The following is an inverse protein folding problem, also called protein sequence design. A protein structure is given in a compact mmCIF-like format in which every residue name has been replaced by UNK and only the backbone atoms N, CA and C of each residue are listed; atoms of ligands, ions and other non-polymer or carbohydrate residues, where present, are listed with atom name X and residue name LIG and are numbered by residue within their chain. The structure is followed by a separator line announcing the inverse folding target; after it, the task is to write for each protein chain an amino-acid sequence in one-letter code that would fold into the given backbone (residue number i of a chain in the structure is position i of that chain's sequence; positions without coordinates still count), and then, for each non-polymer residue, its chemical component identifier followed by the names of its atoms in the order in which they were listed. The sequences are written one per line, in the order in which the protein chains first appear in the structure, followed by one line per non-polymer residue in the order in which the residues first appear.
data_IF_612532978623
#
_entry.id   IF_612532978623
#
_cell.length_a   1.000
_cell.length_b   1.000
_cell.length_c   1.000
_cell.angle_alpha   90.00
_cell.angle_beta   90.00
_cell.angle_gamma   90.00
#
_symmetry.space_group_name_H-M   'P 1'
#
loop_
_entity.id
_entity.type
_entity.pdbx_description
1 polymer ?
#
# COMPACT_ATOMS: atom_id res chain seq x y z
N UNK A 1 19.98 71.22 -6.70
CA UNK A 1 21.47 71.01 -7.38
C UNK A 1 21.75 69.91 -6.76
N UNK A 2 22.38 68.95 -7.48
CA UNK A 2 22.27 68.16 -8.75
C UNK A 2 22.04 66.74 -8.62
N UNK A 3 20.92 66.63 -9.51
CA UNK A 3 20.62 65.15 -10.04
C UNK A 3 21.94 64.24 -10.88
N UNK A 4 21.76 63.03 -10.32
CA UNK A 4 22.80 61.87 -10.62
C UNK A 4 22.35 60.38 -11.04
N UNK A 5 21.38 60.40 -11.89
CA UNK A 5 20.72 58.88 -11.77
C UNK A 5 22.03 58.30 -12.46
N UNK A 6 22.22 57.25 -11.85
CA UNK A 6 22.82 56.04 -12.65
C UNK A 6 22.47 54.89 -13.34
N UNK A 7 22.43 54.79 -14.80
CA UNK A 7 21.64 53.81 -15.87
C UNK A 7 22.05 52.26 -14.98
N UNK A 8 21.52 51.59 -14.56
CA UNK A 8 21.72 50.32 -14.12
C UNK A 8 21.20 49.22 -15.78
N UNK A 9 22.25 49.02 -16.60
CA UNK A 9 22.44 48.21 -17.44
C UNK A 9 21.93 46.80 -17.74
N UNK A 10 20.95 46.70 -17.90
CA UNK A 10 20.14 44.92 -17.48
C UNK A 10 20.78 44.43 -19.11
N UNK A 11 21.54 43.46 -18.49
CA UNK A 11 21.99 42.24 -19.82
C UNK A 11 20.83 41.50 -20.77
N UNK A 12 20.92 41.98 -21.71
CA UNK A 12 20.05 41.32 -23.13
C UNK A 12 19.52 39.57 -22.76
N UNK A 13 18.42 39.42 -22.16
CA UNK A 13 17.87 38.36 -22.68
C UNK A 13 18.21 37.53 -23.79
N UNK A 14 18.93 36.58 -23.96
CA UNK A 14 19.09 35.67 -24.76
C UNK A 14 17.94 35.04 -25.29
N UNK A 15 16.72 35.38 -25.99
CA UNK A 15 15.55 34.41 -26.72
C UNK A 15 16.84 32.81 -26.70
N UNK A 16 16.57 31.69 -26.17
CA UNK A 16 16.80 30.14 -27.04
C UNK A 16 15.67 30.20 -27.67
N UNK A 17 15.15 30.26 -28.69
CA UNK A 17 13.94 29.50 -29.75
C UNK A 17 14.31 28.01 -29.06
N UNK A 18 13.93 27.71 -28.43
CA UNK A 18 13.86 26.03 -28.46
C UNK A 18 12.22 25.69 -29.63
N UNK A 19 12.50 25.45 -30.72
CA UNK A 19 12.06 25.25 -32.48
C UNK A 19 11.19 23.98 -31.72
N UNK A 20 10.55 23.75 -30.71
CA UNK A 20 9.31 22.23 -30.48
C UNK A 20 8.15 22.81 -31.12
N UNK A 21 8.08 22.63 -32.52
CA UNK A 21 6.79 22.93 -32.82
C UNK A 21 5.80 21.89 -32.23
N UNK A 22 4.32 22.41 -31.42
CA UNK A 22 3.63 21.64 -31.10
C UNK A 22 2.90 20.57 -31.92
N UNK A 23 3.26 19.78 -31.26
CA UNK A 23 2.43 18.68 -32.29
C UNK A 23 0.55 18.47 -31.73
N UNK A 24 0.43 18.92 -33.20
CA UNK A 24 -1.20 19.04 -33.46
C UNK A 24 -2.00 17.82 -33.38
N UNK A 25 -2.61 17.37 -32.27
CA UNK A 25 -3.59 16.19 -32.47
C UNK A 25 -4.83 16.33 -33.38
N UNK A 26 -5.21 15.71 -33.83
CA UNK A 26 -6.29 15.48 -34.63
C UNK A 26 -6.64 13.91 -34.11
N UNK A 27 -8.35 13.93 -33.52
CA UNK A 27 -8.89 13.18 -32.82
C UNK A 27 -8.94 12.11 -33.85
N UNK A 28 -9.23 10.77 -33.54
CA UNK A 28 -9.38 9.97 -34.46
C UNK A 28 -10.77 10.03 -35.02
N UNK A 29 -11.49 11.49 -35.40
CA UNK A 29 -12.57 11.74 -36.57
C UNK A 29 -12.12 12.70 -36.91
N UNK A 30 -10.90 13.74 -36.69
CA UNK A 30 -10.49 14.88 -37.69
C UNK A 30 -10.73 16.03 -36.66
N UNK A 31 -11.67 16.39 -35.81
CA UNK A 31 -11.52 17.12 -34.73
C UNK A 31 -9.98 17.52 -34.06
N UNK A 32 -9.35 18.52 -34.67
CA UNK A 32 -8.13 19.49 -34.02
C UNK A 32 -8.48 19.64 -32.43
N UNK A 33 -8.40 18.76 -31.43
CA UNK A 33 -8.00 19.44 -30.26
C UNK A 33 -5.97 19.50 -29.89
N UNK A 34 -6.28 20.60 -29.82
CA UNK A 34 -4.92 20.96 -29.84
C UNK A 34 -4.08 20.84 -28.46
N UNK A 35 -4.11 19.42 -27.93
CA UNK A 35 -3.19 18.96 -27.16
C UNK A 35 -1.61 18.75 -27.18
N UNK A 36 -0.49 19.69 -27.05
CA UNK A 36 0.80 19.19 -26.73
C UNK A 36 1.07 19.03 -25.40
N UNK A 37 1.92 17.60 -25.45
CA UNK A 37 2.09 16.90 -24.70
C UNK A 37 3.23 17.85 -23.64
N UNK A 38 3.87 19.27 -24.36
CA UNK A 38 4.65 20.15 -23.61
C UNK A 38 3.05 20.98 -23.12
N UNK A 39 2.48 21.04 -23.26
CA UNK A 39 1.29 21.66 -22.06
C UNK A 39 1.37 20.91 -20.41
N UNK A 40 1.93 19.88 -20.51
CA UNK A 40 1.88 19.14 -19.36
C UNK A 40 3.58 19.25 -18.46
N UNK A 41 3.53 19.90 -17.52
CA UNK A 41 4.89 20.14 -16.73
C UNK A 41 5.29 18.57 -16.48
N UNK A 42 4.99 17.76 -16.16
CA UNK A 42 5.07 16.42 -15.62
C UNK A 42 4.41 15.51 -16.38
N UNK A 43 4.96 14.06 -16.29
CA UNK A 43 4.07 12.95 -17.18
C UNK A 43 3.16 12.68 -16.06
N UNK A 44 2.99 12.49 -14.79
CA UNK A 44 2.16 12.66 -14.00
C UNK A 44 0.62 13.57 -14.51
N UNK A 45 0.99 14.87 -14.66
CA UNK A 45 -0.35 15.17 -15.24
C UNK A 45 -0.86 15.44 -16.18
N UNK A 46 -0.10 14.32 -17.83
CA UNK A 46 -0.36 14.02 -18.28
C UNK A 46 -1.36 12.37 -18.30
N UNK A 47 -1.09 11.71 -17.10
CA UNK A 47 -1.40 11.08 -17.18
C UNK A 47 -2.83 10.88 -16.75
N UNK A 48 -3.15 12.13 -15.68
CA UNK A 48 -4.19 12.30 -14.93
C UNK A 48 -4.76 12.73 -15.78
N UNK A 49 -4.78 13.32 -17.05
CA UNK A 49 -5.36 13.82 -18.21
C UNK A 49 -5.81 12.58 -19.30
N UNK A 50 -5.05 11.93 -19.63
CA UNK A 50 -5.61 10.81 -20.32
C UNK A 50 -6.91 9.80 -19.40
N UNK A 51 -6.40 9.18 -18.62
CA UNK A 51 -7.23 8.47 -17.67
C UNK A 51 -8.20 8.88 -17.51
N UNK A 52 -8.82 10.36 -17.60
CA UNK A 52 -10.05 10.88 -17.53
C UNK A 52 -11.01 11.03 -18.79
N UNK A 53 -10.06 10.39 -20.15
CA UNK A 53 -10.71 10.22 -21.07
C UNK A 53 -11.71 8.89 -21.34
N UNK A 54 -12.43 8.91 -22.88
CA UNK A 54 -13.14 7.82 -23.15
C UNK A 54 -11.73 6.46 -23.54
N UNK A 55 -11.56 5.23 -23.21
CA UNK A 55 -10.84 4.21 -24.45
C UNK A 55 -10.35 5.12 -25.53
N UNK A 56 -11.50 5.04 -26.35
CA UNK A 56 -10.97 5.29 -27.57
C UNK A 56 -10.00 6.49 -27.89
N UNK A 57 -10.43 7.72 -26.78
CA UNK A 57 -9.19 8.70 -26.43
C UNK A 57 -7.65 8.65 -26.07
N UNK A 58 -8.06 7.74 -25.51
CA UNK A 58 -6.25 7.11 -24.93
C UNK A 58 -5.63 6.34 -25.90
N UNK A 59 -6.42 5.36 -26.34
CA UNK A 59 -5.33 4.37 -27.28
C UNK A 59 -4.72 5.46 -28.15
N UNK A 60 -6.23 6.13 -28.83
CA UNK A 60 -5.97 7.40 -30.22
C UNK A 60 -4.58 8.16 -29.45
N UNK A 61 -4.50 8.76 -28.47
CA UNK A 61 -3.19 10.07 -27.69
C UNK A 61 -2.18 8.91 -27.98
N UNK A 62 -2.33 7.78 -27.22
CA UNK A 62 -1.00 6.74 -26.69
C UNK A 62 -0.59 6.58 -28.31
N UNK A 63 -1.20 6.43 -29.19
CA UNK A 63 -0.45 6.17 -30.49
C UNK A 63 0.04 7.28 -31.28
N UNK A 64 -0.20 8.26 -30.77
CA UNK A 64 0.72 10.05 -31.62
C UNK A 64 1.61 10.52 -30.91
N UNK A 65 1.70 9.83 -29.20
CA UNK A 65 2.61 10.57 -28.48
C UNK A 65 4.00 9.87 -28.69
N UNK A 66 5.14 10.51 -28.81
CA UNK A 66 6.39 9.69 -28.35
C UNK A 66 6.78 8.52 -27.76
N UNK A 67 7.48 7.59 -28.20
CA UNK A 67 7.62 5.78 -27.25
C UNK A 67 8.01 6.73 -25.83
N UNK A 68 8.78 7.34 -25.49
CA UNK A 68 9.50 7.61 -24.38
C UNK A 68 8.60 8.32 -23.40
N UNK A 69 7.93 9.58 -24.13
CA UNK A 69 6.09 10.47 -23.29
C UNK A 69 5.31 9.67 -23.57
N UNK A 70 4.71 8.25 -23.64
CA UNK A 70 4.00 7.37 -23.59
C UNK A 70 4.09 6.65 -22.61
N UNK A 71 5.56 6.24 -22.67
CA UNK A 71 6.31 5.49 -21.41
C UNK A 71 6.01 6.00 -19.90
N UNK A 72 6.35 7.02 -20.08
CA UNK A 72 6.24 7.71 -18.64
C UNK A 72 4.98 8.15 -17.94
N UNK A 73 4.06 8.65 -19.27
CA UNK A 73 2.94 8.98 -19.08
C UNK A 73 2.09 7.53 -18.32
N UNK A 74 2.37 6.47 -19.12
CA UNK A 74 1.07 4.88 -18.85
C UNK A 74 2.21 4.41 -17.57
N UNK A 75 2.98 4.33 -17.14
CA UNK A 75 3.50 4.52 -15.65
C UNK A 75 2.67 4.85 -14.87
N UNK A 76 2.78 6.29 -15.02
CA UNK A 76 1.82 7.41 -13.46
C UNK A 76 0.09 6.94 -13.79
N UNK A 77 -0.30 5.65 -14.10
CA UNK A 77 -2.00 5.62 -14.87
C UNK A 77 -1.75 4.27 -13.94
N UNK A 78 -3.22 4.64 -13.41
CA UNK A 78 -3.84 3.30 -12.62
C UNK A 78 -3.74 1.75 -13.46
N UNK A 79 -3.57 0.74 -12.78
CA UNK A 79 -3.34 -0.58 -13.43
C UNK A 79 -4.23 -0.81 -14.43
N UNK A 80 -5.95 -0.75 -14.35
CA UNK A 80 -6.42 -1.38 -14.75
C UNK A 80 -6.86 -0.51 -16.19
N UNK A 81 -6.25 0.96 -16.18
CA UNK A 81 -6.25 1.88 -17.23
C UNK A 81 -4.92 1.38 -18.49
N UNK A 82 -3.59 1.01 -17.67
CA UNK A 82 -3.43 0.74 -18.16
C UNK A 82 -3.49 -0.53 -19.30
N UNK A 83 -4.01 -1.40 -18.43
CA UNK A 83 -4.11 -2.81 -19.18
C UNK A 83 -5.18 -2.69 -20.29
N UNK A 84 -6.28 -1.46 -20.13
CA UNK A 84 -7.16 -1.17 -20.98
C UNK A 84 -6.51 -0.87 -21.89
N UNK A 85 -5.55 -0.07 -22.36
CA UNK A 85 -5.05 0.85 -23.28
C UNK A 85 -3.85 -0.21 -24.15
N UNK A 86 -2.93 -1.16 -22.82
CA UNK A 86 -2.24 -1.88 -23.97
C UNK A 86 -3.23 -3.12 -24.84
N UNK A 87 -3.75 -3.21 -24.73
CA UNK A 87 -5.35 -4.22 -24.94
C UNK A 87 -5.78 -4.04 -26.00
N UNK A 88 -5.92 -2.73 -26.09
CA UNK A 88 -6.59 -1.53 -27.29
C UNK A 88 -5.75 -1.57 -27.85
N UNK A 89 -4.27 -0.82 -27.79
CA UNK A 89 -2.64 -0.58 -29.13
C UNK A 89 -3.06 -1.40 -30.07
N UNK A 90 -2.16 -0.56 -31.12
CA UNK A 90 -1.40 -1.56 -32.02
C UNK A 90 -0.42 -2.36 -31.39
N UNK A 91 -0.43 -3.32 -31.49
CA UNK A 91 1.13 -4.25 -30.67
C UNK A 91 2.36 -3.37 -30.91
N UNK A 92 2.65 -2.62 -32.52
CA UNK A 92 4.13 -2.65 -33.09
C UNK A 92 3.76 -1.70 -31.82
N UNK A 93 3.06 -0.38 -31.76
CA UNK A 93 3.48 0.58 -30.96
C UNK A 93 3.51 0.37 -29.67
N UNK A 94 2.79 -1.03 -28.76
CA UNK A 94 2.66 -1.49 -27.31
C UNK A 94 4.42 -1.80 -26.94
N UNK A 95 4.30 -2.30 -27.73
CA UNK A 95 5.28 -2.93 -27.50
C UNK A 95 7.06 -2.02 -27.59
N UNK A 96 6.83 -1.05 -28.68
CA UNK A 96 7.91 0.03 -28.28
C UNK A 96 7.26 0.72 -27.48
N UNK A 97 6.09 0.85 -26.88
CA UNK A 97 5.93 1.65 -25.82
C UNK A 97 6.48 1.46 -23.87
N UNK A 98 6.31 -0.51 -24.08
CA UNK A 98 6.90 -0.87 -23.16
C UNK A 98 8.68 -1.24 -23.40
N UNK A 99 9.16 -0.92 -24.54
CA UNK A 99 10.67 -1.02 -24.75
C UNK A 99 11.49 0.52 -23.99
N UNK A 100 10.51 1.48 -24.29
CA UNK A 100 10.93 2.82 -23.44
C UNK A 100 10.39 2.87 -21.88
N UNK A 101 9.83 2.17 -21.34
CA UNK A 101 9.20 1.97 -19.82
C UNK A 101 10.10 1.51 -19.05
N UNK A 102 10.72 1.73 -17.86
CA UNK A 102 11.67 0.71 -17.13
C UNK A 102 11.48 -0.59 -16.78
N UNK A 103 12.57 -1.59 -17.09
CA UNK A 103 12.03 -2.92 -16.21
C UNK A 103 11.13 -3.48 -15.96
N UNK A 104 11.00 -2.84 -14.68
CA UNK A 104 10.32 -2.79 -13.20
C UNK A 104 8.46 -2.44 -13.94
N UNK A 105 8.17 -1.29 -14.40
CA UNK A 105 7.00 -0.73 -14.98
C UNK A 105 6.55 -1.44 -15.85
N UNK A 106 7.44 -1.78 -16.69
CA UNK A 106 6.84 -2.97 -17.72
C UNK A 106 6.75 -4.39 -17.39
N UNK A 107 6.93 -5.00 -16.52
CA UNK A 107 6.95 -5.90 -15.83
C UNK A 107 5.94 -5.95 -15.19
N UNK A 108 5.38 -5.01 -14.33
CA UNK A 108 3.96 -4.80 -13.42
C UNK A 108 2.98 -4.69 -14.99
N UNK A 109 3.16 -3.77 -15.24
CA UNK A 109 1.70 -3.82 -16.49
C UNK A 109 1.70 -4.95 -17.25
N UNK A 110 2.42 -5.73 -17.52
CA UNK A 110 2.66 -6.78 -18.09
C UNK A 110 2.22 -8.26 -17.37
N UNK A 111 2.25 -7.78 -16.28
CA UNK A 111 1.74 -9.09 -15.38
C UNK A 111 0.11 -9.06 -15.28
N UNK A 112 -0.85 -7.85 -15.23
CA UNK A 112 -1.74 -8.22 -15.33
C UNK A 112 -2.28 -8.49 -16.44
N UNK A 113 -1.79 -8.53 -17.94
CA UNK A 113 -2.09 -9.06 -19.15
C UNK A 113 -2.88 -10.40 -18.83
N UNK A 114 -3.21 -11.12 -19.81
CA UNK A 114 -3.65 -12.54 -19.94
C UNK A 114 -2.47 -13.02 -21.04
N UNK A 115 -1.73 -13.70 -20.30
CA UNK A 115 -0.92 -14.42 -20.51
C UNK A 115 -0.84 -14.94 -22.18
N UNK A 116 -1.51 -15.09 -22.82
CA UNK A 116 -1.43 -14.85 -24.70
C UNK A 116 -1.13 -13.37 -25.14
N UNK A 117 -1.63 -12.65 -24.51
CA UNK A 117 -1.25 -11.21 -24.86
C UNK A 117 0.08 -10.59 -24.49
N UNK A 118 0.65 -11.07 -23.14
CA UNK A 118 1.83 -10.63 -22.70
C UNK A 118 3.27 -11.64 -23.42
N UNK A 119 2.72 -12.72 -24.43
CA UNK A 119 3.58 -13.36 -24.76
C UNK A 119 3.62 -13.06 -25.98
N UNK A 120 2.65 -12.33 -26.72
CA UNK A 120 2.44 -11.45 -27.99
C UNK A 120 3.29 -10.43 -27.97
N UNK A 121 3.03 -9.38 -27.23
CA UNK A 121 4.30 -8.00 -26.94
C UNK A 121 5.39 -8.55 -26.36
N UNK A 122 5.83 -9.43 -25.42
CA UNK A 122 7.26 -9.41 -24.81
C UNK A 122 8.05 -10.38 -26.76
N UNK A 123 6.96 -10.59 -27.96
CA UNK A 123 7.99 -11.13 -28.86
C UNK A 123 8.22 -10.18 -29.80
N UNK A 124 7.61 -8.90 -29.60
CA UNK A 124 7.87 -7.96 -30.16
C UNK A 124 9.05 -6.79 -29.84
N UNK A 125 8.78 -6.78 -28.40
CA UNK A 125 10.02 -6.33 -27.70
C UNK A 125 11.22 -6.54 -28.08
N UNK A 126 12.31 -5.78 -27.83
CA UNK A 126 13.63 -5.96 -28.49
C UNK A 126 14.39 -6.86 -27.37
N UNK A 127 15.01 -8.03 -28.05
CA UNK A 127 15.69 -9.72 -27.59
C UNK A 127 16.00 -8.72 -25.64
N UNK A 128 16.46 -8.06 -25.87
CA UNK A 128 17.59 -7.47 -24.49
C UNK A 128 16.36 -7.26 -23.61
N UNK A 129 15.76 -6.28 -24.22
CA UNK A 129 14.30 -5.85 -22.53
C UNK A 129 13.68 -7.30 -22.57
N UNK A 130 13.31 -7.83 -23.29
CA UNK A 130 12.53 -8.91 -23.38
C UNK A 130 12.92 -9.73 -22.47
N UNK A 131 14.38 -9.93 -22.62
CA UNK A 131 14.89 -11.12 -21.72
C UNK A 131 15.29 -10.55 -20.39
N UNK A 132 15.02 -9.23 -19.80
CA UNK A 132 14.54 -8.70 -18.35
C UNK A 132 13.63 -8.41 -17.75
N UNK A 133 12.32 -7.77 -18.70
CA UNK A 133 11.21 -8.02 -18.10
C UNK A 133 10.70 -9.28 -17.94
N UNK A 134 10.93 -10.50 -19.02
CA UNK A 134 10.83 -11.92 -18.30
C UNK A 134 11.57 -12.43 -17.17
N UNK A 135 12.71 -12.17 -16.72
CA UNK A 135 13.53 -12.42 -15.32
C UNK A 135 12.20 -11.76 -14.15
N UNK A 136 12.22 -11.10 -14.15
CA UNK A 136 11.18 -9.80 -13.34
C UNK A 136 10.02 -10.55 -13.19
N UNK A 137 8.93 -10.74 -14.24
CA UNK A 137 8.12 -11.47 -14.02
C UNK A 137 8.05 -13.03 -13.34
N UNK A 138 9.36 -13.72 -13.37
CA UNK A 138 9.29 -14.66 -13.05
C UNK A 138 9.79 -15.05 -10.97
N UNK A 139 9.80 -13.53 -10.73
CA UNK A 139 9.52 -13.19 -9.34
C UNK A 139 7.92 -13.16 -8.82
N UNK A 140 7.54 -13.12 -8.02
CA UNK A 140 6.46 -12.65 -7.02
C UNK A 140 6.40 -11.52 -6.96
N UNK A 141 5.28 -10.79 -7.63
CA UNK A 141 4.77 -9.32 -7.52
C UNK A 141 4.99 -8.94 -6.09
N UNK A 142 4.40 -9.94 -4.81
CA UNK A 142 4.42 -8.84 -3.38
C UNK A 142 5.88 -9.06 -2.96
N UNK A 143 6.81 -9.48 -3.80
CA UNK A 143 8.58 -9.50 -3.06
C UNK A 143 9.48 -8.51 -3.72
N UNK A 144 10.43 -8.33 -2.98
CA UNK A 144 11.65 -7.94 -3.52
C UNK A 144 12.21 -7.47 -4.83
N UNK A 145 12.12 -9.51 -5.27
CA UNK A 145 12.48 -9.31 -6.77
C UNK A 145 10.93 -9.20 -7.40
N UNK A 146 10.39 -9.19 -7.43
CA UNK A 146 9.00 -8.22 -8.29
C UNK A 146 8.74 -7.08 -8.42
N UNK A 147 8.95 -5.91 -7.44
CA UNK A 147 9.19 -4.81 -7.20
C UNK A 147 10.48 -4.29 -7.26
N UNK A 148 11.72 -4.92 -7.95
CA UNK A 148 12.66 -4.25 -8.25
C UNK A 148 12.94 -3.73 -9.75
N UNK A 149 13.67 -2.55 -9.57
CA UNK A 149 14.42 -1.75 -10.85
C UNK A 149 16.02 -2.75 -11.13
N UNK A 150 15.93 -3.01 -12.25
CA UNK A 150 17.16 -3.67 -12.38
C UNK A 150 18.20 -2.46 -13.25
N UNK A 151 18.03 -1.22 -13.51
CA UNK A 151 18.47 -0.28 -14.53
C UNK A 151 19.60 0.23 -13.20
N UNK A 152 20.37 -0.57 -12.97
CA UNK A 152 21.50 -0.11 -11.69
C UNK A 152 22.80 0.29 -12.07
N UNK A 153 24.03 0.87 -11.57
CA UNK A 153 24.99 1.38 -11.74
C UNK A 153 26.03 0.31 -10.96
N UNK A 154 26.59 -0.46 -11.80
CA UNK A 154 27.17 -1.46 -11.18
C UNK A 154 28.67 -1.40 -11.50
N UNK A 155 29.44 -1.12 -10.11
CA UNK A 155 31.00 -0.87 -9.94
C UNK A 155 31.87 -2.22 -9.53
N UNK A 156 32.66 -2.20 -10.34
CA UNK A 156 33.69 -3.52 -9.60
C UNK A 156 34.62 -2.88 -8.69
N UNK A 157 35.03 -3.40 -7.42
CA UNK A 157 35.69 -2.78 -6.51
C UNK A 157 37.13 -2.41 -6.44
N UNK A 158 37.62 -2.96 -7.81
CA UNK A 158 38.66 -2.79 -8.21
C UNK A 158 39.17 -0.85 -9.08
N UNK A 159 37.63 -0.92 -9.67
CA UNK A 159 37.99 0.28 -10.17
C UNK A 159 38.97 1.35 -8.96
N UNK A 160 39.37 2.65 -10.10
CA UNK A 160 39.34 3.91 -9.05
C UNK A 160 38.24 4.93 -9.22
N UNK A 161 37.95 5.68 -8.01
CA UNK A 161 36.64 6.73 -8.33
C UNK A 161 36.98 7.33 -9.31
N UNK A 162 38.22 8.08 -10.03
CA UNK A 162 37.78 8.63 -11.68
C UNK A 162 37.61 7.70 -12.58
N UNK A 163 37.86 6.15 -13.03
CA UNK A 163 37.40 5.24 -13.88
C UNK A 163 36.23 5.08 -13.84
N UNK A 164 35.77 4.86 -12.24
CA UNK A 164 34.37 5.14 -11.61
C UNK A 164 33.08 6.31 -12.27
N UNK A 165 33.67 7.33 -12.21
CA UNK A 165 32.93 8.51 -12.67
C UNK A 165 33.20 8.52 -14.12
N UNK A 166 33.85 8.24 -14.71
CA UNK A 166 33.81 8.22 -16.17
C UNK A 166 32.97 7.01 -16.66
N UNK A 167 32.91 6.04 -16.31
CA UNK A 167 31.64 4.97 -16.40
C UNK A 167 30.40 5.05 -16.39
N UNK A 168 29.89 5.73 -14.88
CA UNK A 168 28.78 6.58 -14.71
C UNK A 168 28.11 7.60 -15.54
N UNK A 169 29.26 8.72 -16.48
CA UNK A 169 29.02 9.48 -17.17
C UNK A 169 28.52 8.77 -18.49
N UNK A 170 28.94 7.67 -19.01
CA UNK A 170 29.24 7.31 -20.19
C UNK A 170 27.55 6.49 -20.15
N UNK A 171 27.34 5.57 -18.92
CA UNK A 171 26.03 5.42 -18.70
C UNK A 171 24.48 6.16 -18.55
N UNK A 172 25.10 7.16 -17.88
CA UNK A 172 23.89 7.95 -17.82
C UNK A 172 23.74 8.91 -18.59
N UNK A 173 24.00 8.83 -20.09
CA UNK A 173 23.67 9.25 -21.56
C UNK A 173 21.98 9.24 -21.56
N UNK A 174 21.38 8.29 -21.02
CA UNK A 174 20.40 7.68 -21.33
C UNK A 174 19.21 6.85 -20.53
N UNK A 175 20.05 6.78 -19.36
CA UNK A 175 19.23 6.39 -17.82
C UNK A 175 18.94 7.78 -16.87
N UNK A 176 17.84 7.39 -16.19
CA UNK A 176 17.89 8.05 -14.93
C UNK A 176 18.50 8.12 -14.02
N UNK A 177 18.80 9.66 -13.43
CA UNK A 177 19.92 9.87 -12.29
C UNK A 177 19.88 8.83 -11.17
N UNK A 178 21.09 7.87 -11.07
CA UNK A 178 20.69 7.00 -9.53
C UNK A 178 21.29 7.63 -8.65
N UNK A 179 20.81 7.43 -7.61
CA UNK A 179 21.25 8.19 -5.90
C UNK A 179 22.21 7.21 -5.79
N UNK A 180 22.64 6.16 -5.84
CA UNK A 180 24.05 5.54 -5.89
C UNK A 180 24.53 4.47 -6.56
N UNK A 181 26.05 4.33 -6.37
CA UNK A 181 26.06 3.29 -7.21
C UNK A 181 26.61 2.03 -6.56
N UNK A 182 26.70 0.52 -7.14
CA UNK A 182 26.66 -0.45 -6.12
C UNK A 182 27.82 -1.25 -6.98
N UNK A 183 29.02 -1.44 -5.97
CA UNK A 183 30.48 -1.57 -5.68
C UNK A 183 30.06 -3.66 -5.42
N UNK A 184 30.04 -3.94 -6.77
CA UNK A 184 30.54 -5.73 -6.37
C UNK A 184 31.90 -6.59 -6.40
N UNK A 185 32.00 -7.36 -6.11
CA UNK A 185 33.28 -7.79 -6.93
C UNK A 185 33.33 -9.23 -7.65
N UNK A 186 34.85 -9.55 -8.16
CA UNK A 186 34.84 -10.21 -9.33
C UNK A 186 33.69 -11.37 -9.51
N UNK A 187 32.66 -11.62 -8.46
CA UNK A 187 31.94 -12.82 -8.72
C UNK A 187 30.23 -12.07 -8.82
N UNK A 188 30.52 -10.56 -8.76
CA UNK A 188 29.06 -10.08 -8.96
C UNK A 188 28.43 -9.84 -7.40
N UNK A 189 29.07 -10.10 -6.53
CA UNK A 189 28.51 -9.79 -5.31
C UNK A 189 28.65 -8.87 -4.05
N UNK A 190 27.71 -8.34 -3.92
CA UNK A 190 27.72 -6.45 -3.45
C UNK A 190 28.61 -6.58 -2.33
N UNK A 191 29.39 -5.77 -2.08
CA UNK A 191 30.32 -5.44 -1.04
C UNK A 191 30.58 -4.07 -0.71
N UNK A 192 29.58 -2.71 -1.32
CA UNK A 192 29.15 -1.78 -0.53
C UNK A 192 28.58 -1.31 -1.61
N UNK A 193 28.03 0.20 -1.10
CA UNK A 193 27.26 1.21 -1.68
C UNK A 193 27.48 2.72 -1.28
N UNK A 194 27.76 3.02 -2.59
CA UNK A 194 28.42 4.94 -2.76
C UNK A 194 27.47 4.93 -3.49
N UNK A 195 27.21 6.58 -2.09
CA UNK A 195 26.02 7.61 -2.62
C UNK A 195 26.99 8.36 -4.05
N UNK A 196 26.14 9.21 -5.28
CA UNK A 196 27.35 9.85 -5.99
C UNK A 196 27.89 10.60 -5.32
N UNK A 197 27.28 11.67 -4.26
CA UNK A 197 28.15 12.78 -3.33
C UNK A 197 28.75 12.01 -2.67
N UNK A 198 29.60 10.67 -2.48
CA UNK A 198 30.26 10.11 -1.85
C UNK A 198 31.65 9.87 -3.03
N UNK A 199 31.27 9.14 -3.67
CA UNK A 199 32.16 8.98 -5.09
C UNK A 199 33.04 10.23 -5.29
N UNK A 200 31.93 11.67 -5.57
CA UNK A 200 32.50 12.79 -6.15
C UNK A 200 33.60 13.24 -4.83
N UNK A 201 33.52 13.12 -3.68
CA UNK A 201 34.20 13.49 -2.41
C UNK A 201 35.49 12.37 -2.55
N UNK A 202 35.31 10.94 -3.20
CA UNK A 202 36.58 10.54 -3.24
C UNK A 202 37.67 11.26 -3.82
N UNK A 203 38.89 10.21 -2.79
CA UNK A 203 40.77 10.95 -3.36
C UNK A 203 40.59 10.73 -5.04
N UNK A 204 40.81 11.53 -5.79
CA UNK A 204 41.47 11.47 -7.29
C UNK A 204 43.10 10.10 -7.44
N UNK A 205 42.63 8.85 -7.90
CA UNK A 205 43.03 7.57 -7.85
C UNK A 205 42.96 6.79 -6.54
N UNK A 206 41.98 6.74 -5.52
CA UNK A 206 42.61 5.91 -4.52
C UNK A 206 40.81 5.02 -5.67
N UNK A 207 41.14 3.69 -4.73
CA UNK A 207 40.65 2.25 -5.39
C UNK A 207 38.86 1.86 -4.75
N UNK A 208 38.33 1.89 -5.41
CA UNK A 208 36.79 2.06 -4.40
C UNK A 208 36.65 0.91 -3.21
N UNK A 209 37.04 0.17 -3.23
CA UNK A 209 37.05 -1.07 -2.28
C UNK A 209 37.51 -0.42 -1.09
N UNK A 210 38.77 0.65 -1.02
CA UNK A 210 39.24 1.22 0.37
C UNK A 210 38.38 2.20 0.58
N UNK A 211 37.48 3.20 0.24
CA UNK A 211 36.57 3.97 0.18
C UNK A 211 34.98 3.81 0.90
N UNK A 212 34.85 2.45 0.91
CA UNK A 212 33.47 2.00 1.16
C UNK A 212 33.86 1.81 2.89
N UNK A 213 33.02 2.51 3.57
CA UNK A 213 32.67 2.22 4.96
C UNK A 213 32.78 0.74 5.87
N UNK A 214 33.40 0.58 6.86
CA UNK A 214 32.85 -0.61 7.57
C UNK A 214 31.67 -1.06 8.09
N UNK A 215 30.99 -0.29 7.78
CA UNK A 215 29.53 -0.25 7.97
C UNK A 215 28.85 -1.27 7.23
N UNK A 216 27.67 -2.23 8.43
CA UNK A 216 26.78 -2.68 7.76
C UNK A 216 26.40 -2.61 6.56
N UNK A 217 26.78 -3.09 5.57
CA UNK A 217 25.71 -3.09 4.09
C UNK A 217 24.39 -3.84 4.55
N UNK A 218 23.50 -2.86 4.10
CA UNK A 218 22.03 -3.21 4.37
C UNK A 218 21.75 -3.64 3.03
N UNK A 219 21.17 -4.97 2.54
CA UNK A 219 20.14 -5.54 1.78
C UNK A 219 19.41 -6.54 1.55
N UNK A 220 18.11 -6.44 1.26
CA UNK A 220 17.26 -7.55 1.31
C UNK A 220 17.40 -8.78 0.31
N UNK A 221 17.14 -10.06 0.55
CA UNK A 221 16.93 -11.48 -0.19
C UNK A 221 15.57 -11.03 -1.21
N UNK A 222 15.98 -11.39 -2.41
CA UNK A 222 14.49 -11.10 -3.38
C UNK A 222 13.25 -12.06 -3.23
N UNK A 223 13.14 -12.73 -2.49
CA UNK A 223 11.92 -13.78 -1.68
C UNK A 223 11.06 -12.24 -0.59
N UNK A 224 12.41 -11.62 -0.04
CA UNK A 224 11.48 -10.58 0.79
C UNK A 224 10.42 -9.94 0.54
N UNK A 225 9.16 -9.91 1.48
CA UNK A 225 7.55 -9.19 1.62
C UNK A 225 7.61 -7.22 0.78
N UNK A 226 7.28 -7.05 0.20
CA UNK A 226 7.30 -5.69 -0.22
C UNK A 226 7.00 -4.82 0.98
N UNK A 227 6.09 -5.33 1.87
CA UNK A 227 5.86 -4.67 2.97
C UNK A 227 7.20 -4.44 4.36
N UNK A 228 7.74 -5.46 4.15
CA UNK A 228 9.03 -5.48 4.98
C UNK A 228 10.49 -4.74 4.26
N UNK A 229 10.80 -4.50 2.76
CA UNK A 229 11.24 -3.74 1.72
C UNK A 229 10.84 -2.66 2.41
N UNK A 230 9.78 -2.35 2.04
CA UNK A 230 9.32 -1.01 2.71
C UNK A 230 9.46 -0.13 4.39
N UNK A 231 9.40 -1.05 5.01
CA UNK A 231 9.52 -0.26 6.43
C UNK A 231 11.07 -0.62 6.25
N UNK A 232 11.79 -1.53 5.61
CA UNK A 232 13.40 -1.47 5.85
C UNK A 232 14.02 -0.11 5.52
N UNK A 233 13.47 0.36 4.06
CA UNK A 233 13.79 1.82 3.52
C UNK A 233 13.70 2.96 4.45
N UNK A 234 12.38 2.75 4.88
CA UNK A 234 11.56 3.98 5.70
C UNK A 234 12.52 3.82 7.08
N UNK A 235 13.06 2.52 7.84
CA UNK A 235 13.77 2.73 8.42
C UNK A 235 15.24 3.54 8.63
N UNK A 236 15.76 2.85 7.61
CA UNK A 236 17.39 3.83 7.19
C UNK A 236 16.81 4.87 6.65
N UNK A 237 16.21 5.25 6.21
CA UNK A 237 16.31 6.38 5.54
C UNK A 237 16.62 6.49 4.22
N UNK A 238 16.81 5.24 3.62
CA UNK A 238 17.56 5.13 2.36
C UNK A 238 16.54 5.60 1.10
N UNK A 239 17.42 6.17 -0.01
CA UNK A 239 16.70 6.30 -1.16
C UNK A 239 16.41 4.97 -2.34
N UNK A 240 17.75 4.24 -1.92
CA UNK A 240 16.99 3.05 -2.91
C UNK A 240 17.89 1.86 -1.95
N UNK A 241 17.44 0.67 -2.01
CA UNK A 241 18.17 -0.92 -1.26
C UNK A 241 18.12 -1.34 -1.99
N UNK A 242 19.25 -2.19 -1.99
CA UNK A 242 19.91 -3.32 -2.90
C UNK A 242 19.26 -4.56 -2.60
N UNK A 243 19.10 -5.28 -3.89
CA UNK A 243 18.16 -6.66 -3.86
C UNK A 243 19.47 -7.85 -4.37
N UNK A 244 19.28 -8.92 -3.60
CA UNK A 244 20.26 -9.87 -3.52
C UNK A 244 20.33 -11.09 -3.57
N UNK A 245 20.86 -12.14 -4.51
CA UNK A 245 20.12 -13.16 -4.03
C UNK A 245 20.76 -14.30 -3.08
N UNK A 246 20.79 -15.57 -2.68
CA UNK A 246 21.18 -16.11 -1.71
C UNK A 246 22.49 -16.39 -1.59
N UNK A 247 23.45 -16.15 -2.59
CA UNK A 247 24.67 -15.91 -2.81
C UNK A 247 25.22 -14.79 -2.74
N UNK A 248 24.69 -13.56 -2.23
CA UNK A 248 24.86 -11.93 -1.93
C UNK A 248 25.13 -11.54 -3.61
N UNK A 249 24.85 -11.68 -4.42
CA UNK A 249 24.75 -11.54 -6.07
C UNK A 249 24.08 -10.18 -6.25
N UNK A 250 24.17 -9.25 -6.21
CA UNK A 250 22.76 -8.02 -6.28
C UNK A 250 22.33 -8.50 -7.49
N UNK A 251 20.94 -8.72 -7.77
CA UNK A 251 19.95 -8.29 -8.79
C UNK A 251 19.32 -7.20 -9.47
N UNK A 252 19.13 -6.14 -8.55
CA UNK A 252 18.56 -5.10 -8.76
C UNK A 252 17.87 -4.30 -7.54
N UNK A 253 17.73 -3.42 -7.60
CA UNK A 253 17.04 -2.55 -6.31
C UNK A 253 15.64 -2.19 -6.02
N UNK A 254 15.77 -1.97 -5.10
CA UNK A 254 13.47 -1.10 -4.72
C UNK A 254 14.13 0.24 -4.70
N UNK A 255 13.12 1.41 -4.96
CA UNK A 255 13.17 2.85 -4.72
C UNK A 255 12.92 3.50 -3.78
N UNK A 256 12.76 4.57 -3.50
CA UNK A 256 12.12 5.12 -2.64
C UNK A 256 10.80 5.79 -2.79
N UNK A 257 10.93 5.84 -4.56
CA UNK A 257 9.24 6.37 -5.03
C UNK A 257 8.02 5.44 -5.24
N UNK A 258 8.87 3.96 -5.82
CA UNK A 258 8.43 2.95 -6.10
C UNK A 258 7.37 2.30 -4.19
N UNK A 259 8.27 2.50 -3.07
CA UNK A 259 7.49 2.60 -1.93
C UNK A 259 6.86 2.97 -1.41
N UNK A 260 6.99 4.17 -1.71
CA UNK A 260 5.84 5.57 -1.00
C UNK A 260 3.92 4.79 -1.85
N UNK A 261 3.72 4.44 -3.20
CA UNK A 261 3.14 3.63 -3.18
C UNK A 261 2.62 2.52 -2.79
N UNK A 262 3.57 1.54 -2.52
CA UNK A 262 3.28 0.28 -1.73
C UNK A 262 2.82 0.47 0.02
N UNK A 263 3.63 1.86 0.46
CA UNK A 263 2.96 1.92 2.01
C UNK A 263 1.52 2.68 1.55
N UNK A 264 1.05 3.72 0.44
CA UNK A 264 -0.26 3.73 0.46
C UNK A 264 -1.04 2.61 0.26
N UNK A 265 -0.79 1.81 -0.56
CA UNK A 265 -1.65 0.80 -0.89
C UNK A 265 -1.70 -0.08 -0.36
N UNK A 266 -0.77 -0.71 0.59
CA UNK A 266 -1.07 -1.66 1.86
C UNK A 266 -1.71 -1.12 2.79
N UNK A 267 -1.87 0.29 3.01
CA UNK A 267 -3.01 1.04 4.28
C UNK A 267 -4.12 0.94 3.57
N UNK A 268 -4.73 0.60 2.54
CA UNK A 268 -5.70 0.95 1.69
C UNK A 268 -6.15 -0.39 1.89
N UNK A 269 -4.99 -1.75 1.17
CA UNK A 269 -5.81 -3.10 1.68
C UNK A 269 -6.42 -3.01 3.15
N UNK A 270 -5.41 -2.96 4.14
CA UNK A 270 -5.67 -3.42 5.59
C UNK A 270 -7.03 -2.62 6.10
N UNK A 271 -7.18 -1.27 5.44
CA UNK A 271 -8.84 -1.25 5.38
C UNK A 271 -9.75 -1.93 5.12
N UNK A 272 -9.74 -2.39 4.11
CA UNK A 272 -10.60 -3.06 3.13
C UNK A 272 -10.85 -4.37 3.17
N UNK A 273 -9.72 -4.63 4.03
CA UNK A 273 -9.30 -5.95 4.62
C UNK A 273 -10.23 -6.40 5.95
N UNK A 274 -9.95 -5.35 6.67
CA UNK A 274 -10.43 -5.42 8.02
C UNK A 274 -11.86 -5.36 8.03
N UNK A 275 -13.11 -4.95 7.15
CA UNK A 275 -14.50 -5.12 7.10
C UNK A 275 -15.02 -6.10 5.99
N UNK A 276 -13.75 -6.92 5.34
CA UNK A 276 -13.79 -7.97 4.30
C UNK A 276 -14.44 -7.60 2.99
N UNK A 277 -13.93 -6.73 2.89
CA UNK A 277 -13.93 -5.56 1.57
C UNK A 277 -13.08 -6.61 0.17
N UNK A 278 -12.64 -6.67 -1.32
CA UNK A 278 -11.51 -6.57 -1.77
C UNK A 278 -10.27 -6.08 -1.65
N UNK A 279 -8.88 -6.25 -1.41
CA UNK A 279 -8.29 -5.66 -1.21
C UNK A 279 -7.91 -4.51 -2.22
N UNK A 280 -8.29 -5.19 -3.28
CA UNK A 280 -7.78 -4.06 -4.53
C UNK A 280 -9.19 -3.59 -5.31
N UNK A 281 -10.03 -3.03 -4.45
CA UNK A 281 -11.77 -3.23 -4.60
C UNK A 281 -11.57 -1.31 -4.84
N UNK A 282 -11.83 -1.21 -5.96
CA UNK A 282 -11.90 0.13 -6.25
C UNK A 282 -13.55 0.77 -6.23
N UNK A 283 -14.13 1.74 -6.64
CA UNK A 283 -14.97 2.45 -7.11
C UNK A 283 -15.79 1.80 -8.34
N UNK A 284 -14.20 1.39 -9.27
CA UNK A 284 -14.67 1.22 -10.71
C UNK A 284 -14.87 0.05 -11.04
N UNK A 285 -14.28 -0.98 -10.21
CA UNK A 285 -14.36 -2.60 -10.30
C UNK A 285 -16.19 -3.04 -10.51
N UNK A 286 -16.27 -3.34 -11.29
CA UNK A 286 -17.59 -4.47 -11.66
C UNK A 286 -18.17 -4.74 -10.56
N UNK A 287 -19.56 -4.30 -10.41
CA UNK A 287 -20.29 -4.53 -9.43
C UNK A 287 -20.40 -6.09 -9.16
N UNK A 288 -20.13 -7.27 -10.20
CA UNK A 288 -20.34 -8.75 -10.09
C UNK A 288 -18.92 -9.60 -9.63
N UNK A 289 -18.11 -8.37 -9.65
CA UNK A 289 -16.49 -8.98 -8.87
C UNK A 289 -16.50 -8.35 -7.51
N UNK A 290 -17.17 -7.22 -7.15
CA UNK A 290 -17.38 -7.42 -5.62
C UNK A 290 -18.17 -7.44 -4.96
N UNK A 291 -19.40 -8.36 -5.93
CA UNK A 291 -20.29 -9.49 -5.02
C UNK A 291 -19.91 -10.47 -4.91
N UNK A 292 -18.58 -10.86 -5.68
CA UNK A 292 -18.12 -12.53 -5.59
C UNK A 292 -17.03 -12.11 -4.52
N UNK A 293 -16.50 -11.14 -4.48
CA UNK A 293 -15.27 -11.11 -3.32
C UNK A 293 -16.43 -11.08 -1.77
N UNK A 294 -16.90 -10.03 -1.34
CA UNK A 294 -17.62 -9.78 -0.64
C UNK A 294 -18.72 -10.89 0.06
N UNK A 295 -19.45 -11.32 -0.95
CA UNK A 295 -20.77 -12.60 -0.47
C UNK A 295 -19.91 -13.72 0.39
N UNK A 296 -18.54 -14.21 -0.04
CA UNK A 296 -18.51 -15.42 1.21
C UNK A 296 -17.97 -14.56 2.43
N UNK A 297 -17.71 -13.34 2.56
CA UNK A 297 -17.61 -13.16 4.16
C UNK A 297 -18.75 -12.21 4.39
N UNK A 298 -19.65 -12.15 3.66
CA UNK A 298 -21.11 -11.78 4.33
C UNK A 298 -21.95 -13.10 4.24
N UNK A 299 -21.37 -14.59 3.85
CA UNK A 299 -22.40 -15.53 4.28
C UNK A 299 -21.46 -16.12 5.79
N UNK A 300 -20.40 -16.06 6.27
CA UNK A 300 -19.98 -16.15 6.95
C UNK A 300 -20.10 -15.00 8.22
N UNK A 301 -20.55 -14.16 8.02
CA UNK A 301 -21.45 -13.14 8.89
C UNK A 301 -22.77 -13.16 9.44
N UNK A 302 -23.23 -14.06 8.50
CA UNK A 302 -24.65 -14.43 8.62
C UNK A 302 -24.46 -15.73 9.68
N UNK A 303 -23.42 -16.89 9.21
CA UNK A 303 -23.10 -18.00 10.07
C UNK A 303 -22.98 -17.54 11.55
N UNK A 304 -22.19 -16.43 11.91
CA UNK A 304 -21.96 -15.69 12.88
C UNK A 304 -23.59 -15.17 13.99
N UNK A 305 -24.18 -14.63 13.08
CA UNK A 305 -25.04 -13.94 13.41
C UNK A 305 -26.17 -14.99 14.26
N UNK A 306 -26.06 -16.35 13.66
CA UNK A 306 -26.97 -17.16 13.16
C UNK A 306 -26.62 -17.97 15.10
N UNK A 307 -25.14 -17.58 15.13
CA UNK A 307 -24.57 -18.42 16.75
C UNK A 307 -25.02 -17.19 17.83
N UNK A 308 -24.88 -15.93 17.31
CA UNK A 308 -25.81 -15.05 18.60
C UNK A 308 -27.18 -15.45 18.78
N UNK A 309 -27.98 -15.13 17.61
CA UNK A 309 -29.07 -15.95 17.84
C UNK A 309 -29.63 -17.06 18.46
N UNK A 310 -28.82 -18.15 18.55
CA UNK A 310 -28.63 -19.41 19.56
C UNK A 310 -28.75 -18.70 20.89
N UNK A 311 -27.56 -17.87 21.37
CA UNK A 311 -27.25 -17.59 22.37
C UNK A 311 -28.73 -16.59 22.91
N UNK A 312 -29.17 -15.57 22.19
CA UNK A 312 -30.95 -14.98 22.77
C UNK A 312 -31.77 -16.26 22.86
N UNK A 313 -31.85 -17.28 22.02
CA UNK A 313 -32.94 -18.17 22.63
C UNK A 313 -32.80 -18.98 23.57
N UNK A 314 -31.60 -19.02 24.29
CA UNK A 314 -31.41 -19.97 25.47
C UNK A 314 -31.89 -18.82 26.24
N UNK A 315 -32.43 -17.93 26.58
CA UNK A 315 -32.75 -17.12 27.18
C UNK A 315 -33.99 -16.36 26.84
N UNK A 316 -34.61 -17.08 26.09
CA UNK A 316 -36.33 -16.97 25.96
C UNK A 316 -37.38 -16.62 26.85
N UNK A 317 -37.23 -17.46 27.69
CA UNK A 317 -38.23 -17.25 29.20
C UNK A 317 -37.93 -15.88 30.07
N UNK A 318 -36.54 -14.97 30.44
CA UNK A 318 -36.42 -14.33 31.07
C UNK A 318 -36.62 -13.01 30.34
N UNK A 319 -36.33 -13.22 28.40
CA UNK A 319 -37.06 -11.54 27.39
C UNK A 319 -38.40 -11.85 27.82
N UNK A 320 -39.67 -13.52 27.66
CA UNK A 320 -40.63 -13.05 27.92
C UNK A 320 -41.23 -12.48 29.42
N UNK A 321 -40.55 -12.93 30.12
CA UNK A 321 -40.69 -12.78 31.56
C UNK A 321 -40.91 -11.08 31.93
N UNK A 322 -39.34 -10.48 30.74
CA UNK A 322 -39.46 -8.85 30.93
C UNK A 322 -38.93 -8.07 29.63
N UNK A 323 -39.89 -7.98 28.55
CA UNK A 323 -39.87 -7.74 27.06
C UNK A 323 -38.88 -6.46 27.28
N UNK A 324 -38.77 -5.56 27.79
CA UNK A 324 -37.98 -4.84 27.87
C UNK A 324 -36.31 -5.05 27.99
N UNK A 325 -36.03 -6.24 28.42
CA UNK A 325 -34.33 -6.75 27.81
C UNK A 325 -33.77 -6.50 26.35
N UNK A 326 -35.56 -7.08 25.70
CA UNK A 326 -34.61 -7.26 24.47
C UNK A 326 -34.57 -5.48 23.81
N UNK A 327 -35.10 -4.91 24.09
CA UNK A 327 -35.07 -3.48 23.92
C UNK A 327 -33.85 -2.65 24.24
N UNK A 328 -32.85 -3.73 25.30
CA UNK A 328 -31.93 -2.95 25.75
C UNK A 328 -30.85 -3.70 25.09
N UNK A 329 -30.97 -4.67 24.57
CA UNK A 329 -30.03 -5.50 23.67
C UNK A 329 -29.20 -4.82 23.20
N UNK A 330 -29.73 -4.32 21.62
CA UNK A 330 -28.83 -3.51 21.13
C UNK A 330 -28.10 -2.74 21.52
N UNK A 331 -28.08 -2.17 22.94
CA UNK A 331 -27.53 -0.90 23.56
C UNK A 331 -26.24 -1.51 23.81
N UNK A 332 -26.35 -2.74 24.50
CA UNK A 332 -24.83 -3.50 24.93
C UNK A 332 -24.42 -3.95 23.75
N UNK A 333 -24.49 -4.53 22.44
CA UNK A 333 -23.98 -5.37 21.75
C UNK A 333 -22.98 -3.97 20.73
N UNK A 334 -24.02 -3.37 20.75
CA UNK A 334 -23.46 -1.71 19.92
C UNK A 334 -22.36 -1.15 20.75
N UNK A 335 -22.31 -0.94 21.89
CA UNK A 335 -21.15 -0.31 22.41
C UNK A 335 -19.83 -0.98 22.99
N UNK A 336 -20.21 -2.36 22.68
CA UNK A 336 -18.59 -3.63 22.84
C UNK A 336 -18.32 -3.73 21.95
N UNK A 337 -19.04 -3.69 20.46
CA UNK A 337 -18.77 -3.73 18.89
C UNK A 337 -17.83 -2.64 18.71
N UNK A 338 -18.32 -1.45 18.91
CA UNK A 338 -17.65 -0.17 19.18
C UNK A 338 -16.43 0.32 19.76
N UNK A 339 -16.14 -0.26 20.87
CA UNK A 339 -15.05 -0.54 21.73
C UNK A 339 -13.91 -1.43 21.15
N UNK A 340 -14.63 -2.55 20.45
CA UNK A 340 -13.80 -3.48 20.16
C UNK A 340 -13.07 -2.93 19.17
N UNK A 341 -13.76 -2.42 17.71
CA UNK A 341 -13.17 -1.85 16.78
C UNK A 341 -12.24 -1.04 16.61
N UNK A 342 -12.31 -0.15 17.93
CA UNK A 342 -11.68 1.08 17.76
C UNK A 342 -10.17 0.73 18.38
N UNK A 343 -9.88 -0.49 19.69
CA UNK A 343 -9.36 -1.24 19.52
C UNK A 343 -8.17 -1.96 18.75
N UNK A 344 -8.99 -2.82 17.90
CA UNK A 344 -9.15 -3.60 16.49
C UNK A 344 -8.07 -2.26 15.49
N UNK A 345 -8.81 -1.73 15.42
CA UNK A 345 -7.60 -0.34 14.23
C UNK A 345 -6.69 0.29 14.86
N UNK A 346 -6.59 0.60 16.47
CA UNK A 346 -5.27 0.51 17.42
C UNK A 346 -4.15 -0.12 16.87
N UNK A 347 -4.71 -1.53 16.86
CA UNK A 347 -3.76 -2.43 17.01
C UNK A 347 -3.35 -3.12 15.40
N UNK A 348 -3.95 -3.10 14.73
CA UNK A 348 -3.85 -2.99 12.64
C UNK A 348 -2.72 -2.42 12.85
N UNK A 349 -2.96 -0.80 12.82
CA UNK A 349 -2.69 -0.12 12.48
C UNK A 349 -0.67 0.14 13.67
N UNK A 350 -0.51 -0.52 14.70
CA UNK A 350 1.06 -0.73 15.01
C UNK A 350 1.30 -1.64 14.82
N UNK A 351 0.64 -2.74 14.20
CA UNK A 351 1.47 -3.86 13.37
C UNK A 351 2.05 -3.77 12.60
N UNK A 352 1.09 -2.83 11.47
CA UNK A 352 2.15 -2.22 10.21
C UNK A 352 3.07 -1.03 10.56
N UNK A 353 3.48 -0.57 11.78
CA UNK A 353 4.48 0.62 11.84
C UNK A 353 5.43 -0.30 12.67
N UNK A 354 5.18 -1.34 13.68
CA UNK A 354 6.30 -1.90 14.40
C UNK A 354 6.36 -3.31 14.40
N UNK A 355 7.70 -3.83 14.46
CA UNK A 355 7.48 -5.47 14.80
C UNK A 355 7.26 -5.45 16.42
N UNK A 356 6.25 -5.67 16.65
CA UNK A 356 6.47 -6.74 18.02
C UNK A 356 7.08 -7.93 18.53
N UNK A 357 7.37 -7.42 19.71
CA UNK A 357 7.76 -8.69 20.54
C UNK A 357 6.75 -9.23 21.34
N UNK A 358 6.74 -10.22 21.78
CA UNK A 358 5.73 -10.58 22.66
C UNK A 358 5.17 -9.74 23.72
N UNK A 359 6.16 -9.56 24.55
CA UNK A 359 5.76 -8.44 25.44
C UNK A 359 4.94 -6.94 25.60
N UNK A 360 5.89 -6.26 24.25
CA UNK A 360 5.07 -5.34 23.28
C UNK A 360 3.49 -5.78 23.50
N UNK A 361 3.28 -7.08 22.75
CA UNK A 361 1.96 -7.27 22.42
C UNK A 361 0.82 -7.53 23.51
N UNK A 362 1.11 -8.17 24.63
CA UNK A 362 0.54 -8.01 26.05
C UNK A 362 0.25 -6.96 26.80
N UNK A 363 1.31 -5.74 26.52
CA UNK A 363 1.42 -4.48 27.18
C UNK A 363 0.48 -3.67 26.48
N UNK A 364 0.01 -3.58 25.37
CA UNK A 364 -0.73 -3.69 24.27
C UNK A 364 -1.93 -3.77 24.75
N UNK A 365 -2.64 -5.42 24.76
CA UNK A 365 -3.54 -6.20 25.25
C UNK A 365 -4.37 -5.43 26.53
N UNK A 366 -3.50 -5.22 26.99
CA UNK A 366 -3.49 -4.51 28.91
C UNK A 366 -4.07 -3.29 28.42
N UNK A 367 -3.85 -2.65 27.90
CA UNK A 367 -3.68 -0.75 27.67
C UNK A 367 -4.76 -0.76 27.10
N UNK A 368 -5.50 -1.63 26.09
CA UNK A 368 -6.71 -1.53 25.54
C UNK A 368 -8.09 -2.04 26.45
N UNK A 369 -7.27 -3.20 27.10
CA UNK A 369 -8.44 -3.87 28.20
C UNK A 369 -8.66 -2.90 29.43
N UNK A 370 -7.69 -1.51 29.93
CA UNK A 370 -7.98 -0.70 30.65
C UNK A 370 -8.88 0.23 30.11
N UNK A 371 -8.48 0.96 28.69
CA UNK A 371 -9.49 1.62 28.13
C UNK A 371 -10.62 1.15 28.02
N UNK A 372 -11.07 0.05 27.82
CA UNK A 372 -12.61 -0.54 27.03
C UNK A 372 -13.32 -0.63 28.54
N UNK A 373 -12.57 -1.05 30.11
CA UNK A 373 -13.21 -1.41 31.20
C UNK A 373 -13.20 0.31 31.33
N UNK A 374 -12.85 1.43 31.48
CA UNK A 374 -12.92 2.49 32.39
C UNK A 374 -13.91 3.19 31.55
N UNK A 375 -13.72 2.59 29.95
CA UNK A 375 -14.91 3.73 29.26
C UNK A 375 -16.37 2.93 29.36
N UNK A 376 -16.26 1.51 29.72
CA UNK A 376 -17.32 1.04 30.24
C UNK A 376 -18.28 1.21 31.51
N UNK A 377 -17.65 1.42 32.56
CA UNK A 377 -17.70 1.79 33.58
C UNK A 377 -18.25 3.41 33.21
N UNK A 378 -17.67 4.57 32.95
CA UNK A 378 -18.32 5.85 32.54
C UNK A 378 -19.52 5.61 31.89
N UNK A 379 -19.49 4.73 31.02
CA UNK A 379 -21.00 4.38 29.79
C UNK A 379 -21.68 3.93 30.44
N UNK A 380 -21.22 3.25 31.55
CA UNK A 380 -22.36 2.13 31.96
C UNK A 380 -23.32 3.24 33.56
N UNK A 381 -22.44 4.01 33.83
CA UNK A 381 -23.39 4.83 34.75
C UNK A 381 -24.16 6.10 34.29
N UNK A 382 -24.02 6.27 32.92
CA UNK A 382 -24.55 7.05 31.88
C UNK A 382 -26.00 6.80 31.42
N UNK A 383 -25.73 5.43 31.34
CA UNK A 383 -27.15 4.18 31.14
C UNK A 383 -28.01 3.76 32.31
N UNK A 384 -26.81 3.86 33.03
CA UNK A 384 -27.87 3.25 34.46
C UNK A 384 -28.85 4.38 34.89
N UNK A 385 -27.94 6.05 34.59
CA UNK A 385 -28.93 6.92 34.89
C UNK A 385 -30.22 7.38 33.98
N UNK A 386 -30.17 6.93 32.38
CA UNK A 386 -31.16 6.88 31.56
C UNK A 386 -31.99 5.78 31.85
N UNK A 387 -31.56 4.20 31.90
CA UNK A 387 -32.56 2.65 32.11
C UNK A 387 -33.32 2.79 33.98
N UNK A 388 -32.73 3.86 34.01
CA UNK A 388 -33.82 4.22 35.92
C UNK A 388 -34.54 5.24 35.77
N UNK A 389 -34.19 6.55 35.13
CA UNK A 389 -35.28 7.87 34.81
C UNK A 389 -36.32 6.64 33.89
N UNK A 390 -36.50 5.93 32.95
CA UNK A 390 -37.44 5.39 31.92
C UNK A 390 -37.89 4.14 32.36
N UNK A 391 -37.18 3.37 33.79
CA UNK A 391 -37.81 2.29 33.49
C UNK A 391 -38.24 2.39 35.42
N UNK A 392 -38.18 2.93 35.96
CA UNK A 392 -37.81 3.28 37.29
C UNK A 392 -37.24 1.98 38.41
N UNK A 393 -36.61 1.20 37.93
CA UNK A 393 -36.45 -0.34 38.09
C UNK A 393 -34.30 -0.29 38.24
N UNK A 394 -33.69 -0.04 39.90
CA UNK A 394 -32.88 0.35 40.01
C UNK A 394 -31.88 -1.14 39.42
N UNK A 395 -32.63 -2.02 39.60
CA UNK A 395 -32.17 -3.43 39.85
C UNK A 395 -31.94 -3.47 38.03
N UNK A 396 -32.34 -3.16 37.08
CA UNK A 396 -32.37 -3.73 36.36
C UNK A 396 -31.26 -2.29 35.33
N UNK A 397 -31.11 -1.10 35.94
CA UNK A 397 -30.18 0.11 35.78
C UNK A 397 -28.74 -0.48 36.26
N UNK A 398 -28.82 -1.36 37.23
CA UNK A 398 -27.56 -1.55 37.87
C UNK A 398 -26.89 -2.61 37.00
N UNK A 399 -27.68 -3.88 36.79
CA UNK A 399 -27.48 -5.20 35.48
C UNK A 399 -26.72 -4.62 34.28
N UNK A 400 -28.01 -3.70 33.64
CA UNK A 400 -27.18 -3.12 32.40
C UNK A 400 -25.89 -2.37 32.31
N UNK A 401 -25.52 -1.41 33.74
CA UNK A 401 -24.43 -0.73 33.52
C UNK A 401 -23.18 -1.70 33.74
N UNK A 402 -23.40 -3.07 34.35
CA UNK A 402 -22.59 -3.58 34.99
C UNK A 402 -22.08 -4.49 33.32
N UNK A 403 -22.91 -4.75 33.02
CA UNK A 403 -23.22 -5.70 31.58
C UNK A 403 -22.44 -4.56 30.56
N UNK A 404 -22.36 -3.63 30.33
CA UNK A 404 -22.03 -2.81 29.61
C UNK A 404 -20.23 -2.72 29.74
N UNK A 405 -19.89 -2.68 31.27
CA UNK A 405 -18.67 -2.28 31.69
C UNK A 405 -17.42 -3.85 31.07
N UNK A 406 -18.55 -4.76 31.78
CA UNK A 406 -18.02 -6.41 31.43
C UNK A 406 -18.01 -6.48 29.65
N UNK A 407 -18.90 -6.11 29.10
CA UNK A 407 -18.84 -6.63 27.18
C UNK A 407 -18.02 -5.44 26.82
N UNK A 408 -17.90 -4.39 27.44
CA UNK A 408 -17.02 -3.25 27.04
C UNK A 408 -15.44 -3.49 27.07
N UNK A 409 -15.20 -4.06 28.23
CA UNK A 409 -13.94 -4.80 28.48
C UNK A 409 -13.60 -5.86 27.71
N UNK A 410 -14.54 -7.03 27.22
CA UNK A 410 -14.46 -8.32 26.23
C UNK A 410 -14.11 -7.47 25.11
N UNK A 411 -14.95 -6.39 24.76
CA UNK A 411 -15.12 -6.25 23.20
C UNK A 411 -13.34 -5.46 23.03
N UNK A 412 -13.07 -4.69 23.75
CA UNK A 412 -11.72 -4.46 24.11
C UNK A 412 -10.37 -5.11 23.93
N UNK A 413 -10.67 -6.48 24.38
CA UNK A 413 -9.92 -7.59 24.60
C UNK A 413 -9.69 -8.52 23.61
N UNK A 414 -10.84 -8.43 23.01
CA UNK A 414 -11.32 -9.34 21.47
C UNK A 414 -10.76 -8.62 20.48
N UNK A 415 -10.76 -7.14 20.49
CA UNK A 415 -10.65 -6.76 19.20
C UNK A 415 -8.72 -5.66 19.55
N UNK A 416 -7.95 -6.38 20.62
CA UNK A 416 -6.73 -6.13 20.61
C UNK A 416 -6.35 -7.15 20.62
N UNK A 417 -6.70 -8.35 20.42
CA UNK A 417 -6.17 -10.25 20.56
C UNK A 417 -6.37 -10.64 19.23
N UNK A 418 -7.41 -10.32 18.28
CA UNK A 418 -7.72 -10.94 17.25
C UNK A 418 -6.80 -10.64 16.24
N UNK A 419 -6.36 -9.33 15.56
CA UNK A 419 -4.77 -9.46 14.97
C UNK A 419 -3.54 -10.07 15.18
N UNK A 420 -3.52 -10.38 16.49
CA UNK A 420 -2.03 -10.37 17.27
C UNK A 420 -2.33 -12.23 16.97
N UNK A 421 -3.54 -13.20 16.92
CA UNK A 421 -3.57 -13.73 17.03
C UNK A 421 -3.82 -14.53 15.18
N UNK A 422 -4.24 -13.80 14.84
CA UNK A 422 -3.71 -14.13 13.23
C UNK A 422 -2.46 -13.90 12.48
N UNK A 423 -1.93 -12.95 13.12
CA UNK A 423 -0.35 -12.69 12.50
C UNK A 423 0.43 -14.20 13.52
N UNK A 424 0.08 -14.41 14.53
CA UNK A 424 0.91 -15.79 15.28
C UNK A 424 0.41 -17.03 14.05
N UNK A 425 -0.78 -17.26 13.27
CA UNK A 425 -1.21 -17.90 12.56
C UNK A 425 -0.67 -18.30 10.95
N UNK A 426 0.15 -17.17 10.80
CA UNK A 426 0.48 -16.37 9.66
C UNK A 426 -0.18 -16.25 8.95
N UNK A 427 -1.34 -15.82 9.51
CA UNK A 427 -2.39 -14.91 8.28
C UNK A 427 -2.50 -13.35 8.55
N UNK A 428 -3.08 -13.20 7.23
CA UNK A 428 -3.27 -11.19 7.63
C UNK A 428 -3.76 -10.53 8.72
N UNK A 429 -3.21 -9.67 9.46
CA UNK A 429 -4.25 -9.08 10.38
C UNK A 429 -5.45 -8.92 10.43
N UNK A 430 -5.44 -8.36 9.06
CA UNK A 430 -6.82 -7.46 9.12
C UNK A 430 -7.42 -8.05 8.21
N UNK A 431 -7.27 -9.16 7.79
CA UNK A 431 -8.54 -9.70 7.36
C UNK A 431 -9.51 -10.11 8.04
N UNK A 432 -10.59 -9.97 7.55
CA UNK A 432 -12.25 -9.77 8.20
C UNK A 432 -11.97 -9.84 9.65
N UNK A 433 -10.91 -9.17 10.21
CA UNK A 433 -10.85 -9.22 11.47
C UNK A 433 -11.71 -8.25 12.37
N UNK A 434 -12.81 -7.83 11.62
CA UNK A 434 -14.16 -6.84 12.44
C UNK A 434 -15.16 -8.10 12.27
N UNK A 435 -15.20 -8.54 11.34
CA UNK A 435 -16.72 -9.96 11.23
C UNK A 435 -16.06 -11.21 12.93
N UNK A 436 -15.25 -11.39 12.48
CA UNK A 436 -14.65 -12.46 14.00
C UNK A 436 -15.17 -11.76 15.77
N UNK A 437 -14.68 -10.30 15.47
CA UNK A 437 -15.14 -9.05 16.83
C UNK A 437 -16.29 -9.42 16.74
N UNK A 438 -17.02 -8.89 16.20
CA UNK A 438 -18.77 -8.76 16.00
C UNK A 438 -19.42 -9.82 16.80
N UNK A 439 -18.79 -10.82 15.95
CA UNK A 439 -19.26 -11.97 16.49
C UNK A 439 -19.03 -12.43 17.85
N UNK A 440 -17.99 -11.96 18.30
CA UNK A 440 -17.72 -12.37 20.04
C UNK A 440 -18.01 -11.19 20.88
N UNK A 441 -18.43 -9.84 20.28
CA UNK A 441 -19.05 -9.03 21.09
C UNK A 441 -20.42 -9.43 21.27
N UNK A 442 -21.24 -9.97 19.80
CA UNK A 442 -22.74 -9.52 19.97
C UNK A 442 -23.08 -11.10 21.11
N UNK A 443 -21.99 -12.32 20.73
CA UNK A 443 -23.05 -13.31 21.23
C UNK A 443 -22.17 -13.51 23.11
N UNK A 444 -21.12 -12.89 22.97
CA UNK A 444 -20.52 -12.80 24.81
C UNK A 444 -21.30 -11.38 25.34
N UNK A 445 -21.65 -10.26 24.78
CA UNK A 445 -22.50 -8.94 25.15
C UNK A 445 -24.21 -9.87 25.24
N UNK A 446 -24.97 -10.54 24.73
CA UNK A 446 -26.02 -10.78 25.01
C UNK A 446 -26.02 -11.59 25.92
N UNK A 447 -24.99 -12.95 26.19
CA UNK A 447 -24.93 -13.88 27.00
C UNK A 447 -24.83 -13.12 28.14
N UNK A 448 -23.35 -12.26 28.67
CA UNK A 448 -23.12 -11.48 29.88
C UNK A 448 -24.67 -10.80 30.47
N UNK A 449 -25.13 -10.11 29.35
CA UNK A 449 -26.21 -9.25 29.77
C UNK A 449 -27.44 -9.79 30.31
N UNK A 450 -28.00 -10.92 29.26
CA UNK A 450 -29.30 -12.04 29.90
C UNK A 450 -28.95 -12.65 30.61
N UNK A 451 -27.67 -13.55 30.92
CA UNK A 451 -26.96 -14.24 32.45
C UNK A 451 -27.50 -13.31 33.48
N UNK A 452 -26.58 -12.20 33.48
CA UNK A 452 -26.50 -11.07 34.70
C UNK A 452 -28.00 -10.82 35.13
N UNK A 453 -29.04 -10.71 33.97
CA UNK A 453 -30.59 -10.22 34.21
C UNK A 453 -31.12 -11.56 34.66
N UNK A 454 -30.83 -12.76 34.45
CA UNK A 454 -31.70 -14.30 34.79
C UNK A 454 -31.19 -14.78 36.06
N UNK A 455 -29.75 -14.20 36.90
CA UNK A 455 -29.27 -13.96 37.67
C UNK A 455 -29.70 -13.08 39.07
N UNK A 456 -29.99 -12.13 38.63
CA UNK A 456 -30.20 -10.94 39.73
C UNK A 456 -31.73 -9.84 39.48
N UNK A 457 -32.47 -10.64 38.45
CA UNK A 457 -34.01 -10.07 38.42
C UNK A 457 -34.94 -11.46 38.67
N UNK A 458 -34.50 -12.53 38.72
CA UNK A 458 -35.01 -13.14 38.22
C UNK A 458 -34.71 -14.35 40.06
#
# INVERSE_FOLDING_TARGET
MTDTSKDIHTPAEAEQEDSKTPVRFVDCRGEVEALSVDEFAHPADAAEHIQNLSLEKQVCMMQHLAAEDAAEALAEMEERVQTDILENLDPDVAARILGEMSPDDAADVLSDLEAEHRDRLLGIVEAEDAEEIRTLLSFDEDTAGGIMNTEIIILNQSLTADQAIMHIRREMEDKEIPYYAYIVDDKQRLVGVLSLRDLLLCRPGSVLRNELSDQSLISVLFDVDKEEVAHTLARYDFMALPVVDYEGRLLGVVTYDDIIDIIHDEASEDMLGMVGAGQDETVDTPWLESVKVRLPWLLVNMLNSSFSACVVYMFEGSIATMAILAVLMPIVANQAGNTGQQALAVMIRQLAVERFDRKKSWVAVLREAKIGLLSGLLIGIVVMGAVFLFTHNLRLAQVMSLALALDMLLGALAGASIPLIFKELGRDPAQASSIFLTTITDGAGFFIFLGLATLFLF
#
